data_IF_435933610168
#
_entry.id   IF_435933610168
#
_cell.length_a   1.000
_cell.length_b   1.000
_cell.length_c   1.000
_cell.angle_alpha   90.00
_cell.angle_beta   90.00
_cell.angle_gamma   90.00
#
_symmetry.space_group_name_H-M   'P 1'
#
loop_
_entity.id
_entity.type
_entity.pdbx_description
1 polymer ?
#
# COMPACT_ATOMS: atom_id res chain seq x y z
N UNK A 1 1.70 -10.03 2.81
CA UNK A 1 1.48 -11.33 3.85
C UNK A 1 0.23 -10.52 4.93
N UNK A 2 0.34 -9.48 5.54
CA UNK A 2 -0.27 -9.35 6.18
C UNK A 2 -1.86 -8.98 6.14
N UNK A 3 -2.35 -8.38 4.89
CA UNK A 3 -3.09 -7.86 4.35
C UNK A 3 -4.34 -9.40 3.69
N UNK A 4 -3.70 -10.08 3.88
CA UNK A 4 -3.76 -11.37 3.36
C UNK A 4 -4.51 -12.29 4.29
N UNK A 5 -3.55 -12.21 5.90
CA UNK A 5 -4.00 -12.36 7.05
C UNK A 5 -5.42 -11.74 7.33
N UNK A 6 -5.48 -10.70 7.46
CA UNK A 6 -6.88 -9.64 7.71
C UNK A 6 -7.65 -9.91 7.15
N UNK A 7 -7.60 -10.20 5.54
CA UNK A 7 -8.46 -10.18 4.57
C UNK A 7 -9.67 -11.94 4.74
N UNK A 8 -9.02 -13.02 5.34
CA UNK A 8 -9.39 -13.83 6.17
C UNK A 8 -9.81 -14.06 6.82
N UNK A 9 -10.02 -13.20 8.30
CA UNK A 9 -10.69 -12.90 9.33
C UNK A 9 -11.83 -11.69 8.67
N UNK A 10 -11.66 -11.22 7.75
CA UNK A 10 -12.62 -10.11 7.61
C UNK A 10 -12.94 -9.67 6.26
N UNK A 11 -13.62 -10.09 5.52
CA UNK A 11 -14.04 -10.01 4.07
C UNK A 11 -13.54 -8.45 3.40
N UNK A 12 -14.06 -7.20 4.73
CA UNK A 12 -13.95 -6.06 4.51
C UNK A 12 -12.76 -5.63 4.30
N UNK A 13 -11.31 -6.34 4.53
CA UNK A 13 -9.73 -5.95 4.46
C UNK A 13 -9.36 -6.16 3.11
N UNK A 14 -10.45 -7.04 2.23
CA UNK A 14 -10.00 -7.45 0.50
C UNK A 14 -9.54 -5.79 0.04
N UNK A 15 -10.81 -5.06 -0.13
CA UNK A 15 -10.54 -3.78 -0.64
C UNK A 15 -9.35 -2.79 -0.41
N UNK A 16 -8.89 -3.29 0.30
CA UNK A 16 -7.26 -2.77 0.82
C UNK A 16 -5.83 -3.41 -0.21
N UNK A 17 -6.51 -4.59 -0.63
CA UNK A 17 -5.50 -4.88 -1.60
C UNK A 17 -4.80 -4.55 -2.60
N UNK A 18 -5.10 -4.39 -3.44
CA UNK A 18 -4.54 -2.81 -4.98
C UNK A 18 -3.00 -1.97 -4.03
N UNK A 19 -4.32 -1.37 -3.40
CA UNK A 19 -3.27 0.23 -2.63
C UNK A 19 -2.04 -0.64 -1.85
N UNK A 20 -2.31 -1.71 -1.15
CA UNK A 20 -1.54 -2.57 -0.64
C UNK A 20 -0.03 -3.01 -1.00
N UNK A 21 -0.61 -3.68 -2.04
CA UNK A 21 0.36 -4.33 -3.53
C UNK A 21 1.34 -3.03 -3.93
N UNK A 22 0.18 -2.13 -4.60
CA UNK A 22 1.12 -1.12 -4.98
C UNK A 22 1.93 0.12 -4.32
N UNK A 23 2.11 -0.09 -3.07
CA UNK A 23 2.60 0.53 -1.63
C UNK A 23 4.19 -0.57 -1.61
N UNK A 24 3.86 -1.86 -1.62
CA UNK A 24 4.72 -2.68 -1.21
C UNK A 24 6.04 -2.28 -2.37
N UNK A 25 5.33 -2.41 -3.72
CA UNK A 25 6.73 -2.48 -4.63
C UNK A 25 7.07 -1.18 -4.34
N UNK A 26 6.73 0.02 -3.96
CA UNK A 26 7.63 1.53 -3.72
C UNK A 26 8.63 1.29 -2.47
N UNK A 27 7.87 0.83 -1.45
CA UNK A 27 8.78 0.27 -0.22
C UNK A 27 10.08 -0.29 -0.35
N UNK A 28 9.65 -1.86 -1.53
CA UNK A 28 10.89 -2.63 -1.84
C UNK A 28 12.14 -1.58 -2.72
N UNK A 29 11.40 -0.44 -3.72
CA UNK A 29 12.42 0.05 -4.62
C UNK A 29 13.41 0.84 -3.71
N UNK A 30 12.18 1.41 -2.85
CA UNK A 30 13.30 2.66 -2.20
C UNK A 30 14.14 2.16 -0.35
N UNK A 31 13.94 1.01 -0.61
CA UNK A 31 15.18 -0.05 0.58
C UNK A 31 16.26 -0.60 0.16
N UNK A 32 16.23 -1.19 -1.78
CA UNK A 32 17.33 -1.17 -2.28
C UNK A 32 17.83 -0.69 -3.56
N UNK A 33 17.94 0.38 -3.86
CA UNK A 33 18.34 1.39 -4.19
C UNK A 33 19.24 1.26 -5.08
N UNK A 34 19.95 0.08 -5.22
CA UNK A 34 20.82 -0.30 -5.72
C UNK A 34 20.48 -1.46 -6.85
N UNK A 35 19.31 -2.26 -6.05
CA UNK A 35 19.05 -3.25 -7.25
C UNK A 35 18.06 -2.68 -8.10
N UNK A 36 17.46 -1.47 -8.13
CA UNK A 36 16.41 -0.93 -9.31
C UNK A 36 16.85 -0.15 -9.09
N UNK A 37 17.44 -0.15 -10.56
CA UNK A 37 16.85 1.46 -11.14
C UNK A 37 16.44 3.06 -10.29
N UNK A 38 17.80 3.59 -9.91
CA UNK A 38 17.25 5.13 -9.02
C UNK A 38 16.33 5.56 -10.46
N UNK A 39 16.21 5.51 -11.55
CA UNK A 39 15.90 6.34 -12.63
C UNK A 39 14.26 5.95 -12.51
N UNK A 40 13.73 4.97 -11.95
CA UNK A 40 12.56 4.36 -12.30
C UNK A 40 11.29 5.23 -11.11
N UNK A 41 11.78 5.75 -10.03
CA UNK A 41 10.59 6.44 -9.22
C UNK A 41 10.95 8.09 -9.47
N UNK A 42 10.14 8.32 -10.36
CA UNK A 42 9.67 9.58 -10.38
C UNK A 42 9.21 10.71 -9.70
N UNK A 43 8.43 12.05 -9.86
CA UNK A 43 7.37 12.71 -9.25
C UNK A 43 6.09 12.33 -9.14
N UNK A 44 5.60 11.77 -10.18
CA UNK A 44 4.06 10.85 -10.41
C UNK A 44 4.13 9.32 -9.23
N UNK A 45 5.36 8.91 -9.42
CA UNK A 45 5.23 7.69 -8.85
C UNK A 45 5.48 7.67 -7.36
N UNK A 46 6.01 9.19 -7.01
CA UNK A 46 5.91 9.35 -5.39
C UNK A 46 4.88 9.75 -4.54
N UNK A 47 3.80 10.81 -5.85
CA UNK A 47 2.43 10.99 -5.65
C UNK A 47 1.93 10.26 -5.51
N UNK A 48 1.60 9.16 -6.27
CA UNK A 48 0.74 8.06 -6.57
C UNK A 48 1.16 6.84 -4.95
N UNK A 49 2.12 6.43 -4.54
CA UNK A 49 2.57 6.22 -3.54
C UNK A 49 2.12 6.58 -2.60
N UNK A 50 2.10 7.98 -2.17
CA UNK A 50 1.82 9.32 -1.04
C UNK A 50 0.24 8.84 -1.20
N UNK A 51 -0.93 8.78 -2.21
CA UNK A 51 -2.19 8.74 -2.33
C UNK A 51 -2.76 7.37 -1.84
N UNK A 52 -1.73 5.87 -2.08
CA UNK A 52 -2.37 4.96 -2.12
C UNK A 52 -2.16 4.90 -0.43
N UNK A 53 -1.02 5.57 -0.10
CA UNK A 53 -0.66 5.37 1.63
C UNK A 53 -2.22 5.99 2.43
N UNK A 54 -2.86 7.50 1.58
CA UNK A 54 -3.75 8.11 1.98
C UNK A 54 -4.89 7.09 2.25
N UNK A 55 -5.10 6.52 0.73
CA UNK A 55 -6.68 5.50 0.43
C UNK A 55 -6.70 4.85 1.60
N UNK A 56 -5.37 3.74 1.89
CA UNK A 56 -5.53 3.14 2.57
C UNK A 56 -5.70 3.50 4.51
N UNK A 57 -5.39 4.56 4.76
CA UNK A 57 -5.44 5.43 6.30
C UNK A 57 -6.92 5.67 6.27
N UNK A 58 -7.49 5.91 5.34
CA UNK A 58 -8.60 6.20 5.63
C UNK A 58 -9.93 4.87 5.22
N UNK A 59 -9.52 4.19 4.82
CA UNK A 59 -10.02 2.56 4.55
C UNK A 59 -9.93 2.40 6.19
N UNK A 60 -8.46 1.93 6.55
CA UNK A 60 -8.35 1.23 8.03
C UNK A 60 -9.36 2.17 9.16
N UNK A 61 -9.04 3.23 8.53
CA UNK A 61 -9.84 3.97 10.01
C UNK A 61 -11.25 3.87 9.95
N UNK A 62 -11.89 3.61 8.82
CA UNK A 62 -13.64 3.37 8.65
C UNK A 62 -13.84 2.10 8.75
N UNK A 63 -13.18 1.08 8.42
CA UNK A 63 -13.22 -0.29 9.16
C UNK A 63 -13.16 -0.65 10.79
N UNK A 64 -12.13 0.62 11.32
CA UNK A 64 -12.33 0.22 13.21
C UNK A 64 -12.94 0.84 13.07
N UNK A 65 -14.02 2.41 12.76
CA UNK A 65 -14.76 2.85 13.27
C UNK A 65 -16.29 2.08 13.48
N UNK A 66 -16.36 1.41 12.15
CA UNK A 66 -17.66 0.94 11.87
C UNK A 66 -17.72 -0.97 12.81
N UNK A 67 -16.95 -1.47 13.71
CA UNK A 67 -16.76 -1.72 14.61
C UNK A 67 -17.43 -1.53 15.96
#
# INVERSE_FOLDING_TARGET
ALLGFCSEYDAGWRELMTEGTLLNEYVITGRYPDDISIEDIGLTQAKEALEAARQIKMRVLALIKSE
#
